data_IF_866023823372
#
_entry.id   IF_866023823372
#
_cell.length_a   1.000
_cell.length_b   1.000
_cell.length_c   1.000
_cell.angle_alpha   90.00
_cell.angle_beta   90.00
_cell.angle_gamma   90.00
#
_symmetry.space_group_name_H-M   'P 1'
#
loop_
_entity.id
_entity.type
_entity.pdbx_description
1 polymer ?
#
# COMPACT_ATOMS: atom_id res chain seq x y z
N UNK A 1 -2.21 -12.96 -18.37
CA UNK A 1 -3.00 -12.97 -17.46
C UNK A 1 -2.92 -13.85 -16.36
N UNK A 2 -2.38 -13.47 -14.82
CA UNK A 2 -2.01 -14.21 -14.08
C UNK A 2 -2.60 -13.93 -12.88
N UNK A 3 -3.32 -14.76 -11.68
CA UNK A 3 -3.71 -15.22 -10.80
C UNK A 3 -2.96 -15.28 -9.37
N UNK A 4 -2.76 -15.15 -8.66
CA UNK A 4 -2.03 -15.28 -7.43
C UNK A 4 -3.07 -15.53 -6.39
N UNK A 5 -3.34 -16.00 -4.87
CA UNK A 5 -3.55 -15.83 -4.01
C UNK A 5 -2.81 -15.20 -2.77
N UNK A 6 -3.42 -14.31 -1.87
CA UNK A 6 -2.62 -13.96 -0.68
C UNK A 6 -3.64 -14.50 0.23
N UNK A 7 -3.32 -14.10 1.66
CA UNK A 7 -3.78 -13.60 2.51
C UNK A 7 -4.82 -12.72 3.19
N UNK A 8 -5.99 -12.67 2.95
CA UNK A 8 -6.69 -11.44 3.04
C UNK A 8 -6.36 -10.48 4.47
N UNK A 9 -6.02 -9.60 4.64
CA UNK A 9 -5.75 -8.76 6.35
C UNK A 9 -6.76 -7.98 6.53
N UNK A 10 -7.19 -6.79 5.74
CA UNK A 10 -8.65 -6.22 5.51
C UNK A 10 -9.35 -5.93 4.34
N UNK A 11 -10.60 -5.67 4.12
CA UNK A 11 -11.59 -6.85 2.97
C UNK A 11 -11.93 -5.20 1.90
N UNK A 12 -12.45 -5.63 0.82
CA UNK A 12 -12.78 -4.68 -0.09
C UNK A 12 -12.04 -5.15 -1.73
N UNK A 13 -12.12 -4.19 -2.79
CA UNK A 13 -11.89 -4.24 -3.83
C UNK A 13 -11.13 -3.43 -4.78
N UNK A 14 -9.95 -3.75 -5.34
CA UNK A 14 -9.44 -2.36 -5.88
C UNK A 14 -8.46 -2.83 -7.08
N UNK A 15 -8.69 -1.39 -8.28
CA UNK A 15 -7.53 -1.93 -9.15
C UNK A 15 -6.98 -0.41 -9.54
N UNK A 16 -5.79 -0.67 -9.74
CA UNK A 16 -5.04 0.41 -10.48
C UNK A 16 -3.82 -0.16 -11.22
N UNK A 17 -2.57 0.47 -11.36
CA UNK A 17 -1.32 0.32 -11.72
C UNK A 17 -0.06 0.30 -10.47
N UNK A 18 0.11 -1.03 -10.84
CA UNK A 18 0.76 -1.44 -9.64
C UNK A 18 2.35 -0.20 -9.29
N UNK A 19 2.82 -0.31 -8.26
CA UNK A 19 3.82 0.68 -7.84
C UNK A 19 4.69 -0.09 -6.76
N UNK A 20 5.71 -0.60 -7.10
CA UNK A 20 6.34 -2.16 -6.25
C UNK A 20 7.75 -1.17 -5.93
N UNK A 21 8.05 -1.36 -4.85
CA UNK A 21 9.17 -1.17 -4.20
C UNK A 21 9.89 -2.81 -3.68
N UNK A 22 11.02 -3.01 -3.70
CA UNK A 22 11.75 -3.99 -2.63
C UNK A 22 12.32 -3.31 -1.39
N UNK A 23 12.29 -2.08 -1.43
CA UNK A 23 12.41 -0.94 -0.02
C UNK A 23 10.89 -1.10 1.28
N UNK A 24 11.46 -1.47 2.59
CA UNK A 24 10.21 -1.34 3.70
C UNK A 24 9.68 0.30 3.37
N UNK A 25 8.77 0.38 3.17
CA UNK A 25 8.25 1.75 3.17
C UNK A 25 7.53 2.30 4.82
N UNK A 26 8.76 3.31 5.10
CA UNK A 26 8.44 4.12 6.10
C UNK A 26 7.12 5.59 5.85
N UNK A 27 5.57 5.42 6.49
CA UNK A 27 5.03 6.03 6.27
C UNK A 27 4.99 7.39 6.34
N UNK A 28 5.28 7.42 7.50
CA UNK A 28 5.45 8.66 8.06
C UNK A 28 7.29 9.63 7.79
N UNK A 29 8.15 9.39 7.77
CA UNK A 29 9.04 9.60 6.73
C UNK A 29 8.99 9.53 5.30
N UNK A 30 8.48 9.06 4.46
CA UNK A 30 7.83 9.00 3.27
C UNK A 30 6.96 10.19 3.02
N UNK A 31 5.66 10.58 3.75
CA UNK A 31 4.69 11.15 3.89
C UNK A 31 4.43 12.39 4.44
N UNK A 32 5.48 12.84 5.05
CA UNK A 32 5.86 13.95 5.75
C UNK A 32 6.65 15.53 5.10
N UNK A 33 5.83 16.25 4.97
CA UNK A 33 7.15 17.00 5.02
C UNK A 33 6.85 18.57 5.80
N UNK A 34 8.35 18.96 6.14
CA UNK A 34 8.74 19.97 7.08
C UNK A 34 7.77 20.77 7.83
N UNK A 35 7.46 21.51 6.35
CA UNK A 35 6.45 22.49 6.41
C UNK A 35 5.28 22.56 6.56
N UNK A 36 4.34 21.43 7.38
CA UNK A 36 2.89 21.51 7.31
C UNK A 36 2.03 20.33 7.12
N UNK A 37 2.88 18.97 7.84
CA UNK A 37 1.90 17.86 8.29
C UNK A 37 1.24 17.59 7.09
N UNK A 38 1.47 18.31 5.90
CA UNK A 38 0.70 17.74 4.49
C UNK A 38 1.00 16.37 4.62
N UNK A 39 0.25 15.37 4.25
CA UNK A 39 0.97 14.13 3.81
C UNK A 39 -0.07 13.59 2.19
N UNK A 40 1.40 14.23 1.44
CA UNK A 40 0.96 14.19 0.04
C UNK A 40 1.46 12.84 0.02
N UNK A 41 0.31 12.63 -1.45
CA UNK A 41 0.53 11.29 -2.45
C UNK A 41 2.05 10.75 -2.30
N UNK A 42 2.93 12.16 -2.78
CA UNK A 42 4.16 11.41 -3.19
C UNK A 42 5.22 11.10 -1.95
N UNK A 43 5.94 9.99 -2.12
CA UNK A 43 6.79 10.03 -1.08
C UNK A 43 7.90 10.93 -1.41
N UNK A 44 8.08 11.14 -0.29
CA UNK A 44 9.15 12.54 -0.04
C UNK A 44 10.89 12.31 0.48
N UNK A 45 10.88 10.80 1.04
CA UNK A 45 12.16 10.09 1.81
C UNK A 45 12.93 9.94 0.44
N UNK A 46 13.65 10.81 0.23
CA UNK A 46 15.43 10.81 -0.64
C UNK A 46 15.90 9.58 -0.84
N UNK A 47 15.59 8.67 0.27
CA UNK A 47 16.62 7.37 0.05
C UNK A 47 15.70 6.50 -0.30
N UNK A 48 14.54 6.48 -0.50
CA UNK A 48 13.76 5.61 -0.94
C UNK A 48 13.84 5.29 -2.73
N UNK A 49 14.00 4.03 -3.36
CA UNK A 49 13.50 4.12 -4.54
C UNK A 49 12.52 4.28 -5.20
N UNK A 50 11.15 4.95 -4.58
CA UNK A 50 10.16 5.19 -4.67
C UNK A 50 9.83 7.02 -4.71
N UNK A 51 11.27 7.82 -4.44
CA UNK A 51 11.37 8.73 -4.03
C UNK A 51 10.41 9.52 -5.03
N UNK A 52 9.69 9.97 -4.97
CA UNK A 52 8.78 11.40 -5.85
C UNK A 52 7.88 10.96 -6.37
N UNK A 53 7.34 9.47 -6.56
CA UNK A 53 6.36 8.18 -7.11
C UNK A 53 5.04 9.14 -6.24
N UNK A 54 3.99 9.04 -7.19
CA UNK A 54 2.68 9.19 -6.59
C UNK A 54 2.03 8.04 -6.45
N UNK A 55 1.94 7.81 -4.90
CA UNK A 55 1.38 6.21 -4.68
C UNK A 55 -0.38 6.40 -4.65
N UNK A 56 -1.12 7.77 -5.10
CA UNK A 56 -2.69 8.24 -5.27
C UNK A 56 -3.08 7.01 -5.81
N UNK A 57 -3.96 6.07 -5.66
CA UNK A 57 -4.98 5.32 -6.21
C UNK A 57 -3.88 4.21 -7.22
N UNK A 58 -2.93 4.01 -6.52
CA UNK A 58 -2.17 2.80 -7.16
C UNK A 58 -2.42 1.74 -6.43
N UNK A 59 -1.68 0.30 -6.72
CA UNK A 59 -1.60 -0.61 -6.06
C UNK A 59 0.35 -0.77 -5.59
N UNK A 60 -0.40 -0.64 -4.31
CA UNK A 60 0.86 -0.54 -3.66
C UNK A 60 1.47 -1.88 -3.78
N UNK A 61 3.25 -2.31 -3.82
CA UNK A 61 3.83 -3.45 -3.87
C UNK A 61 4.56 -3.30 -2.87
N UNK A 62 5.43 -3.76 -1.35
CA UNK A 62 6.23 -4.22 -0.55
C UNK A 62 6.41 -5.00 0.27
N UNK A 63 7.62 -4.85 0.66
CA UNK A 63 7.88 -6.37 1.64
C UNK A 63 7.03 -5.98 2.72
N UNK A 64 6.83 -4.67 3.76
CA UNK A 64 6.47 -4.93 4.92
C UNK A 64 6.66 -2.69 5.18
N UNK A 65 6.12 -2.20 6.05
CA UNK A 65 5.98 -1.14 6.43
C UNK A 65 6.71 -0.84 7.37
N UNK A 66 7.34 0.03 8.18
CA UNK A 66 8.55 0.16 9.18
C UNK A 66 8.59 1.92 10.01
N UNK A 67 8.89 2.04 10.77
CA UNK A 67 8.84 2.87 11.52
C UNK A 67 8.29 2.94 13.07
N UNK A 68 7.34 3.63 13.47
CA UNK A 68 6.27 3.93 14.98
C UNK A 68 5.44 3.50 14.84
N UNK A 69 4.29 3.71 15.74
CA UNK A 69 3.08 4.11 15.48
C UNK A 69 2.50 5.13 14.72
N UNK A 70 3.24 6.00 14.50
CA UNK A 70 3.20 7.22 13.94
C UNK A 70 3.08 6.81 12.39
N UNK A 71 3.57 5.69 11.71
CA UNK A 71 3.28 5.40 10.13
C UNK A 71 1.76 4.50 10.08
N UNK A 72 1.44 4.21 10.84
CA UNK A 72 -0.15 4.02 11.10
C UNK A 72 -1.05 5.19 10.90
N UNK A 73 -0.91 5.96 11.66
CA UNK A 73 -1.30 7.29 11.53
C UNK A 73 -1.22 8.27 10.20
N UNK A 74 -0.36 8.02 9.54
CA UNK A 74 0.04 8.41 8.37
C UNK A 74 -0.79 7.83 7.51
N UNK A 75 -1.00 6.78 7.17
CA UNK A 75 -1.65 5.71 6.27
C UNK A 75 -2.96 6.16 6.34
N UNK A 76 -3.39 6.13 7.96
CA UNK A 76 -4.92 6.52 7.96
C UNK A 76 -5.24 8.07 7.64
N UNK A 77 -4.23 8.76 7.50
CA UNK A 77 -4.48 10.39 7.40
C UNK A 77 -4.52 10.41 5.64
N UNK A 78 -3.46 9.66 5.30
CA UNK A 78 -3.70 9.44 3.44
C UNK A 78 -5.13 8.89 2.84
N UNK A 79 -5.37 8.00 3.23
CA UNK A 79 -6.87 6.97 3.03
C UNK A 79 -7.59 8.35 3.77
N UNK A 80 -7.98 9.14 4.90
CA UNK A 80 -9.26 10.20 4.78
C UNK A 80 -9.36 11.53 3.40
N UNK A 81 -7.78 11.53 3.67
CA UNK A 81 -7.48 12.72 2.42
C UNK A 81 -7.63 12.48 1.01
N UNK A 82 -8.12 11.13 0.70
CA UNK A 82 -7.87 10.35 -0.26
C UNK A 82 -7.21 10.33 -1.50
N UNK A 83 -5.83 10.63 -0.73
CA UNK A 83 -4.43 10.30 -1.51
C UNK A 83 -3.81 8.91 -1.35
N UNK A 84 -4.27 8.29 -0.33
CA UNK A 84 -3.38 6.76 -0.68
C UNK A 84 -3.46 6.21 -1.62
N UNK A 85 -3.09 4.67 -1.69
CA UNK A 85 -3.24 3.60 -2.56
C UNK A 85 -4.29 3.31 -2.31
N UNK A 86 -4.77 2.47 -3.80
CA UNK A 86 -6.39 1.81 -4.01
C UNK A 86 -6.12 0.39 -3.15
N UNK A 87 -4.65 -0.04 -2.72
CA UNK A 87 -4.85 -1.09 -2.50
C UNK A 87 -3.03 -1.51 -1.94
N UNK A 88 -2.91 -2.32 -0.91
CA UNK A 88 -1.62 -2.95 -0.05
C UNK A 88 -1.70 -4.01 -0.93
N UNK A 89 -0.75 -4.87 -1.02
CA UNK A 89 -0.32 -5.93 -1.42
C UNK A 89 1.13 -6.41 -0.72
N UNK A 90 1.07 -6.60 0.42
CA UNK A 90 2.49 -6.99 1.03
C UNK A 90 3.25 -8.32 1.35
N UNK A 91 4.18 -8.06 1.42
CA UNK A 91 5.30 -9.40 1.49
C UNK A 91 4.65 -9.66 2.91
N UNK A 92 4.60 -9.32 3.92
CA UNK A 92 4.45 -9.58 5.46
C UNK A 92 3.86 -8.18 5.87
N UNK A 93 2.15 -8.40 6.10
CA UNK A 93 1.36 -7.09 6.98
C UNK A 93 1.49 -6.88 8.03
N UNK A 94 2.58 -6.10 8.10
CA UNK A 94 2.90 -5.63 9.85
C UNK A 94 1.57 -4.83 10.39
N UNK A 95 2.03 -4.42 11.86
CA UNK A 95 0.67 -3.81 12.57
C UNK A 95 0.56 -2.76 12.16
N UNK A 96 1.42 -1.83 11.42
CA UNK A 96 1.50 -0.01 10.89
C UNK A 96 0.64 -0.41 9.92
N UNK A 97 0.76 -1.35 8.66
CA UNK A 97 -0.60 -1.36 7.62
C UNK A 97 -1.60 -1.00 8.26
N UNK A 98 -1.56 -2.45 8.96
CA UNK A 98 -2.96 -2.89 9.83
C UNK A 98 -3.62 -1.69 10.29
N UNK A 99 -3.25 -0.96 11.73
CA UNK A 99 -3.54 0.07 11.93
C UNK A 99 -3.84 1.31 11.56
N UNK A 100 -3.51 1.48 10.50
CA UNK A 100 -3.72 3.04 9.42
C UNK A 100 -5.43 2.43 8.64
N UNK A 101 -4.98 1.42 8.48
CA UNK A 101 -6.13 0.95 7.32
C UNK A 101 -7.88 1.00 8.44
N UNK A 102 -7.58 -0.09 9.51
CA UNK A 102 -8.42 -0.19 10.85
C UNK A 102 -9.11 1.07 11.63
N UNK A 103 -7.89 1.89 11.21
CA UNK A 103 -8.25 3.09 12.14
C UNK A 103 -9.01 4.39 10.88
N UNK A 104 -8.48 4.01 9.78
CA UNK A 104 -9.43 4.50 8.88
C UNK A 104 -10.98 3.87 8.58
N UNK A 105 -11.34 2.51 8.32
CA UNK A 105 -12.41 1.97 8.46
C UNK A 105 -13.28 2.66 9.74
N UNK A 106 -12.58 2.29 11.01
CA UNK A 106 -13.37 2.52 12.12
C UNK A 106 -14.01 3.35 12.28
N UNK A 107 -12.64 4.89 12.29
CA UNK A 107 -13.21 6.06 12.78
C UNK A 107 -13.83 7.17 11.34
N UNK A 108 -13.88 6.64 10.34
CA UNK A 108 -14.22 7.44 9.26
C UNK A 108 -14.88 7.00 8.50
N UNK A 109 -15.36 5.00 8.21
CA UNK A 109 -15.77 4.58 7.54
C UNK A 109 -15.38 4.25 5.92
N UNK A 110 -13.87 4.63 5.90
CA UNK A 110 -12.87 4.33 4.76
C UNK A 110 -12.52 3.42 4.74
N UNK A 111 -12.34 2.28 4.29
CA UNK A 111 -11.53 1.32 3.90
C UNK A 111 -10.37 1.14 3.18
N UNK A 112 -9.51 0.21 3.04
CA UNK A 112 -8.62 0.08 1.78
C UNK A 112 -8.35 -1.42 1.79
N UNK A 113 -8.38 -2.13 0.54
CA UNK A 113 -8.09 -3.50 0.38
C UNK A 113 -6.42 -3.96 0.93
N UNK A 114 -5.91 -4.68 1.76
CA UNK A 114 -4.89 -4.95 1.91
C UNK A 114 -4.66 -6.96 1.95
N UNK A 115 -3.87 -7.27 1.59
CA UNK A 115 -3.46 -8.73 1.07
C UNK A 115 -1.98 -8.68 1.64
N UNK A 116 -1.91 -9.99 2.15
CA UNK A 116 -0.51 -10.32 2.10
C UNK A 116 -0.20 -11.62 1.05
N UNK A 117 1.37 -11.49 0.81
CA UNK A 117 1.38 -12.72 -0.22
C UNK A 117 2.80 -13.02 0.11
N UNK A 118 3.48 -13.99 1.31
CA UNK A 118 4.62 -14.08 2.08
C UNK A 118 5.39 -15.25 0.86
N UNK A 119 5.18 -15.20 -1.08
CA UNK A 119 5.93 -15.69 -1.44
C UNK A 119 7.27 -14.95 -1.93
N UNK A 120 8.48 -15.32 -1.79
CA UNK A 120 9.43 -14.53 -2.31
C UNK A 120 9.48 -14.11 -3.80
N UNK A 121 8.91 -14.72 -4.48
CA UNK A 121 8.57 -14.39 -5.85
C UNK A 121 7.60 -13.18 -6.06
N UNK A 122 7.35 -12.43 -4.91
CA UNK A 122 6.30 -11.22 -5.09
C UNK A 122 6.95 -9.96 -6.67
N UNK A 123 7.71 -9.81 -6.11
CA UNK A 123 8.43 -8.77 -7.30
C UNK A 123 8.85 -9.70 -7.80
N UNK A 124 8.53 -10.58 -8.84
CA UNK A 124 9.27 -11.44 -10.26
C UNK A 124 7.92 -11.52 -10.57
N UNK A 125 6.40 -11.60 -9.82
CA UNK A 125 5.45 -11.49 -10.12
C UNK A 125 4.32 -10.19 -10.86
N UNK A 126 4.94 -9.40 -10.08
CA UNK A 126 4.25 -7.78 -10.36
C UNK A 126 5.14 -6.85 -10.01
N UNK A 127 5.02 -5.90 -11.96
CA UNK A 127 6.26 -5.07 -11.94
C UNK A 127 5.16 -3.88 -11.63
N UNK A 128 6.44 -2.95 -11.53
CA UNK A 128 5.69 -0.92 -11.66
C UNK A 128 5.20 -1.48 -13.05
N UNK A 129 3.93 -0.40 -13.13
CA UNK A 129 3.01 -0.44 -14.37
C UNK A 129 2.27 -1.19 -14.79
N UNK A 130 2.46 -2.60 -14.67
CA UNK A 130 1.22 -3.90 -14.57
C UNK A 130 -0.30 -3.50 -13.97
N UNK A 131 -1.22 -3.66 -14.72
CA UNK A 131 -2.65 -3.56 -14.03
C UNK A 131 -2.73 -4.31 -13.04
N UNK A 132 -3.49 -4.41 -12.09
CA UNK A 132 -3.33 -5.47 -11.17
C UNK A 132 -4.58 -4.61 -10.70
N UNK A 133 -5.94 -6.31 -10.19
CA UNK A 133 -6.73 -6.19 -9.58
C UNK A 133 -6.42 -6.86 -8.27
N UNK A 134 -7.15 -6.31 -7.12
CA UNK A 134 -7.02 -6.90 -5.95
C UNK A 134 -8.47 -7.26 -5.31
N UNK A 135 -8.67 -8.88 -5.15
CA UNK A 135 -9.66 -8.79 -4.40
C UNK A 135 -9.56 -9.32 -2.88
N UNK A 136 -9.66 -8.60 -1.86
CA UNK A 136 -9.15 -9.01 -0.78
C UNK A 136 -10.33 -9.58 0.18
N UNK A 137 -11.69 -9.70 -0.50
CA UNK A 137 -12.61 -10.58 0.16
C UNK A 137 -12.69 -11.56 0.00
N UNK A 138 -11.88 -11.90 -1.19
CA UNK A 138 -11.52 -13.54 -1.87
C UNK A 138 -9.81 -13.83 -1.59
N UNK A 139 -9.25 -12.91 -1.67
CA UNK A 139 -8.03 -13.87 -1.37
C UNK A 139 -7.33 -13.53 -2.81
N UNK A 140 -7.68 -12.40 -3.62
CA UNK A 140 -6.96 -13.22 -5.23
C UNK A 140 -6.24 -11.83 -5.56
N UNK A 141 -5.30 -11.81 -6.46
CA UNK A 141 -4.43 -10.88 -6.71
C UNK A 141 -4.60 -11.25 -8.29
N UNK A 142 -5.10 -10.39 -9.44
CA UNK A 142 -5.17 -10.71 -11.00
C UNK A 142 -4.25 -9.59 -11.28
N UNK A 143 -3.28 -10.00 -12.21
CA UNK A 143 -1.98 -9.24 -12.42
C UNK A 143 -2.34 -9.56 -14.09
N UNK A 144 -2.26 -8.11 -14.88
CA UNK A 144 -2.50 -8.21 -16.29
C UNK A 144 -1.20 -7.55 -16.52
N UNK A 145 -0.31 -7.91 -17.43
CA UNK A 145 0.62 -8.18 -17.50
C UNK A 145 1.41 -6.69 -19.07
N UNK A 146 1.92 -5.98 -18.59
CA UNK A 146 2.07 -4.97 -19.89
C UNK A 146 2.77 -5.53 -20.73
#
# INVERSE_FOLDING_TARGET
MTTIRGRRITGGKARGQALVTRMPVNFAASHITPINILFPSRIQDRHHDLYRADVKGRILVLPTAVGSTYSGIVLQGLITRRVAPAAIIAQNADSFIVSGVVFAEVWFGLGMPVVEYPGADLFELIRTGDTVEVDADGGEIVIHRR
#
